data_IF_530051664409
#
_entry.id   IF_530051664409
#
_cell.length_a   1.000
_cell.length_b   1.000
_cell.length_c   1.000
_cell.angle_alpha   90.00
_cell.angle_beta   90.00
_cell.angle_gamma   90.00
#
_symmetry.space_group_name_H-M   'P 1'
#
loop_
_entity.id
_entity.type
_entity.pdbx_description
1 polymer ?
#
# COMPACT_ATOMS: atom_id res chain seq x y z
N UNK A 1 -6.75 -22.47 -7.27
CA UNK A 1 -6.52 -20.75 -6.35
C UNK A 1 -6.02 -21.36 -5.09
N UNK A 2 -4.39 -21.27 -5.18
CA UNK A 2 -3.33 -21.67 -4.09
C UNK A 2 -4.16 -20.55 -2.95
N UNK A 3 -3.45 -20.95 -1.77
CA UNK A 3 -3.93 -20.45 -0.12
C UNK A 3 -3.16 -18.75 -0.99
N UNK A 4 -2.05 -18.54 -1.25
CA UNK A 4 -1.20 -17.26 -1.55
C UNK A 4 -2.23 -16.54 -2.27
N UNK A 5 -3.02 -16.84 -3.60
CA UNK A 5 -3.90 -16.01 -4.20
C UNK A 5 -5.00 -16.02 -3.82
N UNK A 6 -5.28 -16.47 -1.85
CA UNK A 6 -6.78 -16.11 -1.67
C UNK A 6 -6.32 -15.04 -0.82
N UNK A 7 -5.00 -14.62 -0.41
CA UNK A 7 -4.30 -13.83 0.53
C UNK A 7 -4.54 -12.73 -0.25
N UNK A 8 -3.36 -12.67 -1.60
CA UNK A 8 -2.98 -11.41 -2.76
C UNK A 8 -4.76 -10.65 -2.73
N UNK A 9 -5.63 -11.47 -2.85
CA UNK A 9 -7.02 -10.74 -3.63
C UNK A 9 -7.31 -10.52 -2.16
N UNK A 10 -7.10 -10.86 -0.88
CA UNK A 10 -7.51 -10.13 0.34
C UNK A 10 -6.99 -8.44 0.80
N UNK A 11 -5.82 -8.88 0.33
CA UNK A 11 -4.88 -7.75 0.69
C UNK A 11 -5.11 -6.38 -0.36
N UNK A 12 -5.26 -7.22 -1.95
CA UNK A 12 -5.80 -6.12 -2.73
C UNK A 12 -7.32 -5.28 -2.99
N UNK A 13 -8.25 -6.07 -2.26
CA UNK A 13 -9.29 -5.70 -1.89
C UNK A 13 -9.35 -4.44 -0.87
N UNK A 14 -8.44 -5.16 0.43
CA UNK A 14 -8.46 -3.77 1.37
C UNK A 14 -7.49 -2.75 0.94
N UNK A 15 -6.59 -3.19 -0.11
CA UNK A 15 -5.62 -1.91 -0.56
C UNK A 15 -6.42 -1.22 -1.65
N UNK A 16 -7.33 -1.43 -2.26
CA UNK A 16 -7.95 -1.09 -3.47
C UNK A 16 -9.42 0.12 -3.02
N UNK A 17 -9.88 -0.27 -2.02
CA UNK A 17 -10.97 -0.20 -1.29
C UNK A 17 -11.12 0.78 -0.37
N UNK A 18 -10.31 0.18 0.54
CA UNK A 18 -10.46 0.19 2.07
C UNK A 18 -11.39 -0.47 2.99
N UNK A 19 -12.10 -1.38 2.33
CA UNK A 19 -12.85 -1.93 2.97
C UNK A 19 -12.26 -3.35 3.93
N UNK A 20 -12.90 -4.24 4.29
CA UNK A 20 -12.87 -5.43 5.02
C UNK A 20 -11.42 -5.68 6.32
N UNK A 21 -11.16 -3.73 6.24
CA UNK A 21 -9.88 -3.72 7.56
C UNK A 21 -10.31 -2.67 8.42
N UNK A 22 -9.07 -2.23 8.71
CA UNK A 22 -8.47 -0.64 9.68
C UNK A 22 -7.55 -0.03 8.57
N UNK A 23 -6.95 1.09 7.95
CA UNK A 23 -6.37 1.84 7.93
C UNK A 23 -5.73 2.77 9.02
N UNK A 24 -4.81 3.01 8.90
CA UNK A 24 -4.27 3.73 9.71
C UNK A 24 -2.89 4.56 8.93
N UNK A 25 -2.00 5.78 9.42
CA UNK A 25 -1.15 6.53 8.98
C UNK A 25 -0.20 6.23 10.22
N UNK A 26 1.25 6.40 10.20
CA UNK A 26 1.68 6.67 10.80
C UNK A 26 1.91 8.58 10.82
N UNK A 27 2.35 8.91 12.31
CA UNK A 27 2.31 10.51 13.13
C UNK A 27 3.26 10.88 11.56
N UNK A 28 4.44 10.72 10.67
CA UNK A 28 4.93 11.04 9.64
C UNK A 28 4.39 11.46 8.48
N UNK A 29 3.34 10.37 7.95
CA UNK A 29 2.47 10.68 7.24
C UNK A 29 1.68 11.73 7.31
N UNK A 30 0.60 11.09 8.70
CA UNK A 30 -0.24 12.33 9.02
C UNK A 30 -0.12 13.84 9.04
N UNK A 31 0.95 14.41 9.37
CA UNK A 31 1.53 15.50 9.58
C UNK A 31 2.10 16.29 8.34
N UNK A 32 1.78 15.37 7.04
CA UNK A 32 1.73 16.27 5.76
C UNK A 32 0.90 16.78 5.21
N UNK A 33 1.05 17.91 4.56
CA UNK A 33 0.16 18.75 3.63
C UNK A 33 -0.99 17.81 3.31
N UNK A 34 -2.60 17.77 3.27
CA UNK A 34 -3.00 17.29 2.62
C UNK A 34 -3.47 16.67 1.34
N UNK A 35 -3.09 17.56 0.95
CA UNK A 35 -2.75 17.14 -0.94
C UNK A 35 -1.89 16.31 -0.98
N UNK A 36 -0.50 16.08 -0.14
CA UNK A 36 0.16 15.27 -0.42
C UNK A 36 -0.18 13.71 -0.10
N UNK A 37 -0.98 13.64 1.06
CA UNK A 37 -1.16 12.74 1.85
C UNK A 37 -2.60 11.79 0.83
N UNK A 38 -3.09 12.64 0.11
CA UNK A 38 -4.49 11.87 -0.84
C UNK A 38 -3.15 11.78 -2.06
N UNK A 39 -2.52 12.47 -2.72
CA UNK A 39 -1.19 11.60 -3.35
C UNK A 39 -0.73 10.01 -3.10
N UNK A 40 -0.11 10.22 -1.56
CA UNK A 40 0.03 8.94 -1.30
C UNK A 40 -0.78 7.60 -1.25
N UNK A 41 -1.92 7.78 -0.37
CA UNK A 41 -3.22 7.20 -0.21
C UNK A 41 -3.41 6.46 -1.85
N UNK A 42 -3.78 7.29 -2.64
CA UNK A 42 -3.87 7.47 -4.61
C UNK A 42 -2.69 6.72 -4.23
N UNK A 43 -1.38 6.63 -4.50
CA UNK A 43 -0.57 5.74 -5.07
C UNK A 43 -0.78 4.00 -4.24
N UNK A 44 -1.21 4.13 -2.79
CA UNK A 44 -0.99 3.12 -2.14
C UNK A 44 -2.06 2.03 -2.86
N UNK A 45 -3.50 2.45 -2.84
CA UNK A 45 -4.60 2.16 -3.48
C UNK A 45 -4.10 1.64 -5.28
N UNK A 46 -3.73 2.09 -5.94
CA UNK A 46 -3.20 2.00 -7.33
C UNK A 46 -2.04 1.00 -7.84
N UNK A 47 -1.11 0.95 -6.70
CA UNK A 47 0.20 0.24 -6.53
C UNK A 47 0.08 -1.16 -6.98
N UNK A 48 0.88 -1.66 -8.36
CA UNK A 48 1.13 -2.84 -8.90
C UNK A 48 1.89 -3.13 -9.51
N UNK A 49 3.05 -2.12 -8.64
CA UNK A 49 4.69 -3.09 -9.00
C UNK A 49 5.51 -3.76 -8.13
N UNK A 50 4.18 -4.84 -7.73
CA UNK A 50 5.01 -5.73 -7.22
C UNK A 50 5.63 -6.89 -8.08
N UNK A 51 7.25 -7.00 -7.15
CA UNK A 51 8.03 -7.83 -8.12
C UNK A 51 8.89 -8.70 -6.82
N UNK A 52 9.66 -9.36 -7.02
CA UNK A 52 10.40 -10.25 -6.43
C UNK A 52 11.18 -9.72 -5.07
N UNK A 53 11.22 -8.20 -5.39
CA UNK A 53 12.25 -7.75 -4.13
C UNK A 53 11.43 -7.46 -2.93
N UNK A 54 10.17 -6.87 -3.28
CA UNK A 54 9.27 -6.42 -2.38
C UNK A 54 7.45 -7.38 -2.00
N UNK A 55 7.54 -8.72 -2.84
CA UNK A 55 6.96 -9.42 -3.04
C UNK A 55 7.43 -10.99 -2.83
N UNK A 56 7.97 -11.52 -2.13
CA UNK A 56 8.62 -12.68 -2.54
C UNK A 56 7.90 -14.12 -2.36
N UNK A 57 6.77 -13.61 -1.79
CA UNK A 57 4.90 -14.40 -1.31
C UNK A 57 4.30 -14.09 -2.01
N UNK A 58 4.37 -12.77 -2.64
CA UNK A 58 2.95 -12.72 -3.83
C UNK A 58 1.82 -12.85 -3.26
N UNK A 59 2.09 -12.18 -1.91
CA UNK A 59 0.72 -11.93 -1.02
C UNK A 59 0.14 -10.73 -1.05
N UNK A 60 0.82 -9.76 -1.87
CA UNK A 60 0.70 -8.16 -2.25
C UNK A 60 0.18 -7.12 -0.57
N UNK A 61 1.18 -7.63 0.24
CA UNK A 61 0.77 -6.91 1.64
C UNK A 61 2.10 -6.16 1.97
N UNK A 62 2.60 -5.46 1.02
CA UNK A 62 3.82 -4.54 0.94
C UNK A 62 4.31 -3.58 -0.30
N UNK A 63 4.75 -2.99 0.18
CA UNK A 63 4.93 -1.91 -1.24
C UNK A 63 5.92 -0.48 -0.43
N UNK A 64 6.52 0.06 -1.76
CA UNK A 64 7.39 1.54 -1.47
C UNK A 64 7.24 1.63 -2.92
N UNK A 65 7.31 3.80 -2.58
CA UNK A 65 7.70 4.16 -3.80
C UNK A 65 8.31 5.72 -3.22
N UNK A 66 8.59 6.77 -4.07
CA UNK A 66 9.02 7.23 -3.88
C UNK A 66 8.05 8.39 -4.08
N UNK A 67 7.84 9.98 -2.98
CA UNK A 67 7.16 11.13 -3.29
C UNK A 67 7.59 12.24 -3.21
N UNK A 68 7.16 13.04 -3.91
CA UNK A 68 7.74 14.01 -4.54
C UNK A 68 7.92 15.22 -3.03
N UNK A 69 9.18 15.70 -2.65
CA UNK A 69 9.51 16.56 -1.11
C UNK A 69 8.92 15.48 -0.04
N UNK A 70 9.15 14.49 -0.04
CA UNK A 70 8.93 13.54 1.17
C UNK A 70 9.56 12.11 1.08
N UNK A 71 10.48 11.85 -0.33
CA UNK A 71 11.27 10.39 -0.44
C UNK A 71 10.36 9.39 -0.43
N UNK A 72 10.98 8.46 0.24
CA UNK A 72 10.24 6.56 -0.29
C UNK A 72 9.47 6.77 1.08
N UNK A 73 8.12 6.15 0.68
CA UNK A 73 7.30 5.92 1.63
C UNK A 73 6.84 4.39 0.97
N UNK A 74 6.54 4.04 2.46
CA UNK A 74 6.68 2.39 2.50
C UNK A 74 5.14 2.45 3.07
N UNK A 75 4.51 1.32 2.51
CA UNK A 75 2.81 0.88 3.09
C UNK A 75 3.04 -1.04 3.40
N UNK A 76 2.18 -1.23 4.21
CA UNK A 76 2.12 -2.94 4.40
C UNK A 76 0.59 -3.01 5.05
N UNK A 77 0.02 -4.02 4.72
CA UNK A 77 -1.04 -5.22 5.38
C UNK A 77 -1.12 -5.88 6.35
#
# INVERSE_FOLDING_TARGET
MTDTDKIAKANDLLRQTFLTGKVVMTAGIYSLPDDTREEIVTKVRGFDAFTEDNDPYREHDFGAFEQDGVGKVFWKI
#
